data_IF_439123725040
#
_entry.id   IF_439123725040
#
_cell.length_a   1.000
_cell.length_b   1.000
_cell.length_c   1.000
_cell.angle_alpha   90.00
_cell.angle_beta   90.00
_cell.angle_gamma   90.00
#
_symmetry.space_group_name_H-M   'P 1'
#
loop_
_entity.id
_entity.type
_entity.pdbx_description
1 polymer ?
#
# COMPACT_ATOMS: atom_id res chain seq x y z
N UNK A 1 10.51 4.13 -7.05
CA UNK A 1 9.05 4.39 -6.41
C UNK A 1 8.93 5.99 -7.08
N UNK A 2 7.85 6.40 -7.67
CA UNK A 2 7.34 8.22 -7.85
C UNK A 2 6.73 8.99 -6.71
N UNK A 3 6.69 8.45 -5.51
CA UNK A 3 6.40 9.09 -4.68
C UNK A 3 5.78 7.96 -2.91
N UNK A 4 5.00 8.50 -2.11
CA UNK A 4 4.37 7.69 -1.27
C UNK A 4 2.78 7.80 -1.91
N UNK A 5 2.33 6.78 -1.21
CA UNK A 5 0.80 6.32 -1.88
C UNK A 5 -0.24 7.33 -1.72
N UNK A 6 -0.36 8.18 -0.52
CA UNK A 6 -0.53 9.16 -0.46
C UNK A 6 -0.89 10.30 -1.71
N UNK A 7 0.78 10.88 -2.56
CA UNK A 7 1.29 11.80 -3.03
C UNK A 7 0.86 10.94 -4.85
N UNK A 8 0.49 9.69 -4.68
CA UNK A 8 0.35 8.84 -5.99
C UNK A 8 -1.03 9.50 -6.49
N UNK A 9 -1.83 8.93 -5.17
CA UNK A 9 -3.51 8.91 -4.97
C UNK A 9 -3.65 10.99 -5.34
N UNK A 10 -3.44 11.68 -4.77
CA UNK A 10 -3.40 13.27 -5.30
C UNK A 10 -3.36 13.72 -6.47
N UNK A 11 -1.78 12.48 -6.83
CA UNK A 11 -1.78 13.54 -8.29
C UNK A 11 -2.69 12.26 -9.37
N UNK A 12 -3.41 11.47 -9.50
CA UNK A 12 -4.41 10.69 -9.77
C UNK A 12 -5.87 11.72 -9.67
N UNK A 13 -5.73 12.03 -8.56
CA UNK A 13 -7.46 12.97 -8.10
C UNK A 13 -7.21 14.19 -8.92
N UNK A 14 -5.74 14.65 -8.93
CA UNK A 14 -5.31 16.12 -9.84
C UNK A 14 -5.50 16.00 -11.25
N UNK A 15 -4.99 15.01 -11.62
CA UNK A 15 -5.10 14.70 -13.33
C UNK A 15 -6.15 13.87 -14.00
N UNK A 16 -6.88 13.33 -12.64
CA UNK A 16 -8.17 12.78 -13.57
C UNK A 16 -8.46 11.88 -14.39
N UNK A 17 -7.27 10.96 -14.41
CA UNK A 17 -6.81 9.66 -15.85
C UNK A 17 -6.92 10.17 -17.38
N UNK A 18 -6.79 9.38 -17.92
CA UNK A 18 -6.66 9.61 -19.58
C UNK A 18 -8.22 8.94 -19.89
N UNK A 19 -8.76 9.65 -20.65
CA UNK A 19 -9.94 9.39 -21.50
C UNK A 19 -9.62 8.21 -22.48
N UNK A 20 -9.76 7.42 -23.02
CA UNK A 20 -9.51 6.74 -23.93
C UNK A 20 -10.77 5.60 -24.52
N UNK A 21 -11.00 5.84 -25.70
CA UNK A 21 -12.78 5.51 -26.08
C UNK A 21 -13.66 6.16 -24.93
N UNK A 22 -14.39 4.95 -24.44
CA UNK A 22 -15.28 5.15 -23.50
C UNK A 22 -15.18 4.86 -22.06
N UNK A 23 -13.55 4.80 -21.69
CA UNK A 23 -12.94 4.75 -20.33
C UNK A 23 -12.10 5.49 -20.30
N UNK A 24 -12.42 6.25 -19.08
CA UNK A 24 -11.48 6.86 -18.55
C UNK A 24 -10.98 6.50 -17.20
N UNK A 25 -9.53 6.80 -17.07
CA UNK A 25 -8.78 5.79 -15.59
C UNK A 25 -7.36 6.14 -16.14
N UNK A 26 -6.57 5.35 -15.23
CA UNK A 26 -5.27 5.52 -15.38
C UNK A 26 -4.92 3.99 -16.26
N UNK A 27 -4.19 3.67 -16.89
CA UNK A 27 -3.48 2.59 -17.43
C UNK A 27 -2.12 2.32 -16.95
N UNK A 28 -2.28 1.12 -16.29
CA UNK A 28 -0.81 0.19 -15.91
C UNK A 28 -0.64 -0.68 -16.95
N UNK A 29 0.59 -0.51 -17.68
CA UNK A 29 1.42 -1.19 -18.33
C UNK A 29 2.32 -1.77 -18.40
N UNK A 30 2.33 -3.27 -18.12
CA UNK A 30 3.56 -4.33 -18.43
C UNK A 30 3.79 -4.67 -19.84
N UNK A 31 5.43 -4.02 -19.79
CA UNK A 31 5.88 -5.65 -21.41
C UNK A 31 6.10 -6.86 -20.83
N UNK A 32 6.40 -7.17 -21.81
CA UNK A 32 6.27 -8.93 -21.70
C UNK A 32 7.96 -9.25 -20.69
N UNK A 33 9.00 -8.20 -20.68
CA UNK A 33 9.75 -8.58 -19.76
C UNK A 33 9.47 -8.37 -18.30
N UNK A 34 8.36 -7.40 -18.23
CA UNK A 34 8.06 -7.25 -16.41
C UNK A 34 6.85 -7.95 -16.18
N UNK A 35 5.99 -8.66 -16.95
CA UNK A 35 5.58 -9.73 -17.04
C UNK A 35 5.48 -10.98 -16.30
N UNK A 36 6.85 -11.15 -17.31
CA UNK A 36 7.29 -12.62 -16.67
C UNK A 36 7.98 -12.63 -15.31
N UNK A 37 8.21 -11.29 -14.90
CA UNK A 37 8.95 -11.50 -13.24
C UNK A 37 7.55 -12.06 -12.15
N UNK A 38 6.65 -11.51 -12.95
CA UNK A 38 5.00 -11.38 -12.08
C UNK A 38 4.37 -12.26 -12.70
N UNK A 39 4.34 -13.23 -13.80
CA UNK A 39 3.46 -14.10 -14.24
C UNK A 39 2.14 -14.78 -13.71
N UNK A 40 2.17 -15.28 -12.45
CA UNK A 40 1.19 -15.94 -11.51
C UNK A 40 0.47 -14.56 -11.68
N UNK A 41 0.61 -13.47 -10.90
CA UNK A 41 -0.44 -12.05 -11.07
C UNK A 41 -1.04 -11.43 -11.91
N UNK A 42 -0.21 -11.79 -13.48
CA UNK A 42 -0.57 -11.69 -14.57
C UNK A 42 -1.84 -12.68 -15.17
N UNK A 43 -1.80 -13.44 -14.91
CA UNK A 43 -2.57 -15.06 -14.69
C UNK A 43 -3.57 -14.70 -14.59
N UNK A 44 -3.54 -14.60 -12.66
CA UNK A 44 -4.82 -14.31 -11.97
C UNK A 44 -5.56 -13.09 -12.58
N UNK A 45 -5.31 -11.89 -12.55
CA UNK A 45 -5.82 -10.84 -12.63
C UNK A 45 -6.79 -10.68 -14.13
N UNK A 46 -5.78 -11.43 -15.21
CA UNK A 46 -6.45 -12.28 -16.59
C UNK A 46 -7.65 -12.45 -16.69
N UNK A 47 -7.70 -13.62 -15.31
CA UNK A 47 -8.56 -14.93 -14.78
C UNK A 47 -9.84 -14.41 -14.44
N UNK A 48 -9.66 -13.07 -13.81
CA UNK A 48 -10.51 -12.13 -13.04
C UNK A 48 -11.42 -11.32 -14.00
N UNK A 49 -10.79 -10.95 -15.36
CA UNK A 49 -11.66 -10.40 -16.27
C UNK A 49 -10.75 -8.76 -15.69
N UNK A 50 -9.93 -8.32 -14.89
CA UNK A 50 -9.33 -6.50 -14.58
C UNK A 50 -7.88 -6.80 -15.01
N UNK A 51 -7.50 -7.29 -15.86
CA UNK A 51 -6.10 -6.61 -16.57
C UNK A 51 -6.22 -7.51 -18.46
N UNK A 52 -5.93 -7.44 -19.36
CA UNK A 52 -6.07 -7.49 -20.80
C UNK A 52 -4.93 -8.05 -21.06
N UNK A 53 -4.48 -8.92 -21.76
CA UNK A 53 -3.38 -8.57 -22.79
C UNK A 53 -3.48 -8.53 -24.35
N UNK A 54 -2.36 -8.18 -24.82
CA UNK A 54 -2.26 -7.55 -26.14
C UNK A 54 -0.85 -8.34 -26.41
N UNK A 55 -0.64 -8.69 -27.70
CA UNK A 55 0.82 -8.90 -28.67
C UNK A 55 1.05 -7.94 -28.87
N UNK A 56 0.82 -6.41 -28.94
CA UNK A 56 1.61 -5.93 -29.15
C UNK A 56 0.54 -4.11 -28.62
N UNK A 57 0.87 -3.25 -28.31
CA UNK A 57 0.61 -1.96 -28.25
C UNK A 57 -0.31 -0.99 -29.57
N UNK A 58 -0.32 -1.95 -30.58
CA UNK A 58 -0.84 -1.64 -32.03
C UNK A 58 -2.11 -1.88 -31.57
N UNK A 59 -2.37 -3.01 -31.27
CA UNK A 59 -3.78 -3.63 -30.76
C UNK A 59 -4.84 -2.94 -29.93
N UNK A 60 -3.84 -2.81 -28.75
CA UNK A 60 -4.46 -1.37 -27.98
C UNK A 60 -4.73 -0.55 -28.18
N UNK A 61 -3.48 0.30 -28.85
CA UNK A 61 -4.25 1.48 -29.46
C UNK A 61 -5.54 1.52 -30.95
N UNK A 62 -5.30 0.25 -31.18
CA UNK A 62 -6.88 0.09 -32.15
C UNK A 62 -7.97 0.21 -31.36
N UNK A 63 -8.40 -0.65 -30.15
CA UNK A 63 -9.17 -0.82 -29.25
C UNK A 63 -9.64 0.20 -28.91
N UNK A 64 -8.86 1.00 -28.28
CA UNK A 64 -9.27 2.39 -27.45
C UNK A 64 -9.09 3.68 -28.61
N UNK A 65 -9.10 3.30 -29.95
CA UNK A 65 -9.30 4.21 -31.07
C UNK A 65 -8.23 5.56 -30.79
N UNK A 66 -6.88 5.37 -30.19
CA UNK A 66 -5.95 6.14 -30.35
C UNK A 66 -5.00 5.98 -31.36
N UNK A 67 -3.84 6.84 -31.65
CA UNK A 67 -2.54 6.88 -32.71
C UNK A 67 -1.87 6.11 -31.92
N UNK A 68 -1.39 5.09 -32.54
CA UNK A 68 0.19 4.47 -32.04
C UNK A 68 1.34 4.94 -32.04
N UNK A 69 1.55 6.38 -32.42
CA UNK A 69 2.32 7.49 -32.46
C UNK A 69 2.25 7.85 -31.30
N UNK A 70 1.43 8.06 -30.13
CA UNK A 70 0.90 9.04 -28.89
C UNK A 70 1.73 8.07 -28.02
N UNK A 71 1.51 6.47 -28.14
CA UNK A 71 2.30 5.39 -27.69
C UNK A 71 3.65 5.32 -27.54
N UNK A 72 4.20 4.95 -29.13
CA UNK A 72 5.72 5.47 -29.22
C UNK A 72 6.48 6.76 -28.53
N UNK A 73 5.92 7.47 -28.77
CA UNK A 73 6.36 9.24 -28.51
C UNK A 73 6.49 8.57 -26.95
N UNK A 74 5.34 8.22 -26.15
CA UNK A 74 5.60 8.11 -24.83
C UNK A 74 6.27 7.05 -23.96
N UNK A 75 6.77 6.12 -24.97
CA UNK A 75 8.02 5.18 -24.72
C UNK A 75 9.10 5.45 -25.08
N UNK A 76 9.15 6.45 -26.16
CA UNK A 76 10.48 6.57 -26.54
C UNK A 76 10.66 8.04 -24.96
N UNK A 77 10.01 8.44 -25.04
CA UNK A 77 10.38 9.69 -23.96
C UNK A 77 11.12 9.10 -22.48
N UNK A 78 10.12 7.58 -22.36
CA UNK A 78 10.35 7.23 -21.11
C UNK A 78 11.81 6.30 -21.45
N UNK A 79 12.17 5.56 -22.39
CA UNK A 79 13.54 5.01 -22.52
C UNK A 79 14.13 6.18 -22.40
N UNK A 80 14.37 7.28 -23.10
CA UNK A 80 15.61 8.20 -23.38
C UNK A 80 15.64 8.81 -21.43
N UNK A 81 14.75 8.73 -20.84
CA UNK A 81 14.66 9.55 -19.45
C UNK A 81 15.22 8.15 -18.69
N UNK A 82 14.82 7.16 -18.71
CA UNK A 82 15.93 6.19 -17.78
C UNK A 82 16.85 5.71 -18.45
N UNK A 83 17.43 6.03 -19.65
CA UNK A 83 18.86 5.69 -20.20
C UNK A 83 19.67 6.71 -19.81
N UNK A 84 19.45 8.58 -19.88
CA UNK A 84 20.08 9.56 -18.54
C UNK A 84 19.68 9.33 -17.48
N UNK A 85 19.19 8.92 -16.45
CA UNK A 85 19.13 8.30 -15.52
C UNK A 85 19.96 6.80 -14.79
N UNK A 86 19.98 6.12 -16.09
CA UNK A 86 21.29 5.32 -15.63
C UNK A 86 22.73 5.50 -16.03
N UNK A 87 22.88 6.14 -17.20
CA UNK A 87 24.21 6.55 -17.34
C UNK A 87 24.74 8.19 -16.39
N UNK A 88 24.02 8.92 -15.57
CA UNK A 88 24.40 9.70 -15.00
C UNK A 88 23.13 10.37 -13.32
N UNK A 89 23.41 9.03 -12.55
CA UNK A 89 22.04 8.91 -11.52
C UNK A 89 22.03 10.06 -10.80
N UNK A 90 23.02 10.86 -10.56
CA UNK A 90 23.17 11.65 -9.29
C UNK A 90 22.96 13.06 -9.61
N UNK A 91 22.92 13.34 -10.80
CA UNK A 91 23.19 14.70 -11.44
C UNK A 91 21.79 15.32 -12.04
N UNK A 92 20.76 14.04 -12.38
CA UNK A 92 19.09 15.15 -12.78
C UNK A 92 18.83 15.92 -11.83
N UNK A 93 18.19 17.13 -12.91
CA UNK A 93 17.73 18.41 -11.92
C UNK A 93 16.86 18.21 -11.30
N UNK A 94 16.33 16.94 -11.04
CA UNK A 94 15.15 16.97 -10.12
C UNK A 94 14.82 15.82 -8.80
N UNK A 95 14.66 16.49 -7.72
CA UNK A 95 14.98 15.70 -6.45
C UNK A 95 14.23 14.68 -6.93
N UNK A 96 14.83 13.35 -6.35
CA UNK A 96 14.10 12.16 -6.47
C UNK A 96 13.37 12.13 -5.17
N UNK A 97 12.10 11.06 -5.18
CA UNK A 97 11.66 10.50 -3.71
C UNK A 97 12.57 9.49 -3.00
N UNK A 98 12.69 9.50 -1.65
CA UNK A 98 13.83 8.92 -1.34
C UNK A 98 15.45 9.37 -0.86
N UNK A 99 15.50 10.65 -1.80
CA UNK A 99 16.66 11.30 -1.53
C UNK A 99 17.40 11.06 -2.98
N UNK A 100 18.28 11.70 -3.36
CA UNK A 100 19.43 12.18 -4.60
C UNK A 100 18.65 12.91 -5.80
N UNK A 101 18.87 12.73 -6.83
CA UNK A 101 18.66 13.47 -8.14
C UNK A 101 17.76 12.47 -8.92
N UNK A 102 17.13 12.83 -9.86
CA UNK A 102 16.73 12.15 -10.83
C UNK A 102 16.29 13.07 -12.10
N UNK A 103 16.50 12.44 -13.18
CA UNK A 103 16.20 12.93 -14.73
C UNK A 103 14.69 12.97 -14.95
N UNK A 104 14.26 12.61 -14.61
CA UNK A 104 12.66 12.73 -14.71
C UNK A 104 11.62 13.73 -13.87
N UNK A 105 11.29 14.39 -14.40
CA UNK A 105 10.16 15.60 -13.35
C UNK A 105 9.65 14.84 -12.31
N UNK A 106 8.90 13.72 -12.96
CA UNK A 106 8.46 13.22 -11.60
C UNK A 106 9.10 12.61 -10.40
N UNK A 107 10.55 12.99 -10.53
CA UNK A 107 11.64 11.99 -9.31
C UNK A 107 11.84 10.52 -9.35
N UNK A 108 11.23 9.93 -10.30
CA UNK A 108 11.29 8.54 -10.58
C UNK A 108 13.14 8.18 -11.06
N UNK A 109 13.77 7.50 -9.97
CA UNK A 109 15.02 7.08 -9.66
C UNK A 109 15.41 6.27 -10.31
N UNK A 110 14.06 4.76 -10.72
CA UNK A 110 14.50 3.42 -10.46
C UNK A 110 13.53 3.22 -12.15
N UNK A 111 14.54 2.06 -12.92
CA UNK A 111 13.61 2.33 -13.98
C UNK A 111 13.70 0.78 -14.40
N UNK A 112 12.82 -0.25 -15.11
CA UNK A 112 13.12 -2.09 -14.98
C UNK A 112 12.78 -2.23 -16.28
N UNK A 113 12.91 -3.29 -16.51
CA UNK A 113 12.33 -3.71 -18.05
C UNK A 113 12.34 -3.04 -18.98
N UNK A 114 13.35 -2.44 -19.72
CA UNK A 114 13.83 -1.43 -20.42
C UNK A 114 14.63 -1.83 -21.42
N UNK A 115 14.37 -1.70 -22.98
CA UNK A 115 13.45 -0.93 -23.13
C UNK A 115 11.63 -0.72 -23.26
N UNK A 116 10.95 -0.20 -23.01
CA UNK A 116 9.51 -0.11 -23.83
C UNK A 116 9.51 0.02 -25.85
N UNK A 117 8.99 -1.70 -26.20
CA UNK A 117 9.01 -1.10 -27.26
C UNK A 117 7.64 -1.41 -27.62
N UNK A 118 6.59 -0.66 -28.37
CA UNK A 118 5.29 -1.22 -29.05
C UNK A 118 5.17 -2.47 -29.76
N UNK A 119 6.13 -3.17 -30.31
CA UNK A 119 5.92 -4.16 -30.34
C UNK A 119 6.30 -5.45 -29.38
N UNK A 120 6.96 -4.85 -28.15
CA UNK A 120 6.32 -6.34 -27.39
C UNK A 120 4.98 -6.65 -26.76
N UNK A 121 4.91 -8.00 -26.39
CA UNK A 121 3.69 -8.09 -25.67
C UNK A 121 3.47 -7.83 -24.36
N UNK A 122 2.14 -7.27 -24.00
CA UNK A 122 1.67 -5.91 -22.85
C UNK A 122 0.75 -6.66 -22.35
N UNK A 123 0.62 -6.45 -20.85
CA UNK A 123 -0.42 -6.54 -19.79
C UNK A 123 -0.34 -5.50 -19.44
N UNK A 124 -2.26 -4.90 -19.85
CA UNK A 124 -2.88 -3.64 -19.94
C UNK A 124 -3.65 -3.58 -18.42
N UNK A 125 -3.67 -3.51 -17.16
CA UNK A 125 -4.75 -2.66 -16.19
C UNK A 125 -5.49 -1.97 -16.15
N UNK A 126 -6.61 -1.48 -16.03
CA UNK A 126 -7.24 0.11 -15.59
C UNK A 126 -6.98 0.24 -13.95
N UNK A 127 -6.33 0.70 -13.47
CA UNK A 127 -6.22 1.32 -11.92
C UNK A 127 -6.46 2.46 -11.70
N UNK A 128 -7.05 2.52 -10.08
CA UNK A 128 -7.82 3.26 -9.60
C UNK A 128 -7.28 3.68 -8.09
N UNK A 129 -7.45 4.52 -7.06
CA UNK A 129 -7.30 4.52 -5.69
C UNK A 129 -8.50 3.85 -5.36
N UNK A 130 -7.36 3.18 -4.45
CA UNK A 130 -8.40 2.19 -3.38
C UNK A 130 -7.87 2.18 -1.82
N UNK A 131 -9.09 2.69 -1.19
CA UNK A 131 -8.59 2.46 0.60
C UNK A 131 -8.35 1.24 0.70
N UNK A 132 -7.39 1.02 1.48
CA UNK A 132 -6.31 -0.01 1.52
C UNK A 132 -6.19 -0.57 3.33
N UNK A 133 -5.64 0.85 3.78
CA UNK A 133 -5.52 0.31 5.48
C UNK A 133 -5.92 1.64 5.95
N UNK A 134 -6.75 1.59 7.20
CA UNK A 134 -6.66 2.72 7.79
C UNK A 134 -5.86 2.65 9.24
N UNK A 135 -4.44 3.05 9.37
CA UNK A 135 -4.21 3.91 10.22
C UNK A 135 -4.22 4.27 11.62
N UNK A 136 -5.60 5.18 11.94
CA UNK A 136 -6.22 5.25 13.09
C UNK A 136 -6.76 3.88 13.73
N UNK A 137 -7.13 4.29 14.99
CA UNK A 137 -7.88 3.31 16.05
C UNK A 137 -7.85 3.23 17.04
N UNK A 138 -7.97 2.57 18.19
CA UNK A 138 -8.08 2.45 19.26
C UNK A 138 -6.54 2.54 19.78
N UNK A 139 -6.91 3.93 20.81
CA UNK A 139 -5.65 4.27 21.24
C UNK A 139 -4.52 3.10 22.35
N UNK A 140 -3.55 2.88 22.03
CA UNK A 140 -3.02 1.84 22.98
C UNK A 140 -1.90 1.72 23.81
N UNK A 141 -1.10 1.72 24.67
CA UNK A 141 -0.10 1.54 25.25
C UNK A 141 0.58 -0.01 24.73
N UNK A 142 1.98 0.16 25.22
CA UNK A 142 3.15 -1.05 24.52
C UNK A 142 1.95 -2.57 25.11
N UNK A 143 1.46 -2.37 26.43
CA UNK A 143 0.56 -3.40 27.03
C UNK A 143 -0.67 -3.69 26.01
N UNK A 144 -0.96 -3.31 24.64
CA UNK A 144 -1.86 -3.28 24.21
C UNK A 144 -3.49 -2.82 24.59
N UNK A 145 -3.28 -2.56 25.61
CA UNK A 145 -4.88 -2.11 27.00
C UNK A 145 -5.09 -0.61 25.81
N UNK A 146 -6.48 -0.11 26.05
CA UNK A 146 -7.31 0.56 25.06
C UNK A 146 -7.33 1.70 26.31
N UNK A 147 -7.05 2.75 25.30
CA UNK A 147 -6.78 4.75 26.07
C UNK A 147 -7.55 4.97 25.94
N UNK A 148 -8.55 5.39 27.06
CA UNK A 148 -9.91 6.52 26.89
C UNK A 148 -9.26 7.48 26.90
N UNK A 149 -10.21 8.48 27.32
CA UNK A 149 -10.17 9.86 27.68
C UNK A 149 -8.95 10.57 28.33
N UNK A 150 -7.91 11.90 28.09
CA UNK A 150 -6.70 11.96 28.86
C UNK A 150 -5.64 10.74 28.48
N UNK A 151 -5.53 9.91 28.12
CA UNK A 151 -4.68 8.50 27.87
C UNK A 151 -5.13 7.89 29.42
N UNK A 152 -6.06 7.19 29.48
CA UNK A 152 -5.97 6.55 31.08
C UNK A 152 -6.77 5.72 30.18
N UNK A 153 -6.51 4.03 31.19
CA UNK A 153 -6.66 2.66 30.62
C UNK A 153 -7.82 2.50 30.98
N UNK A 154 -8.36 2.02 30.07
CA UNK A 154 -9.92 1.09 30.16
C UNK A 154 -9.63 -0.18 30.42
N UNK A 155 -9.77 -0.77 32.02
CA UNK A 155 -9.62 -2.23 32.19
C UNK A 155 -10.60 -2.65 31.87
N UNK A 156 -9.86 -3.89 31.66
CA UNK A 156 -10.45 -5.24 30.47
C UNK A 156 -10.35 -4.76 29.66
N UNK A 157 -10.35 -3.88 28.28
CA UNK A 157 -10.38 -3.69 27.15
C UNK A 157 -8.94 -3.12 26.41
N UNK A 158 -8.79 -4.37 25.51
CA UNK A 158 -7.65 -4.50 24.36
C UNK A 158 -8.13 -4.60 23.06
N UNK A 159 -7.23 -3.68 22.88
CA UNK A 159 -6.75 -3.82 20.58
C UNK A 159 -5.61 -3.73 20.18
N UNK A 160 -5.92 -4.38 19.27
CA UNK A 160 -4.75 -5.25 17.82
C UNK A 160 -4.71 -5.08 16.96
N UNK A 161 -3.91 -5.30 15.83
CA UNK A 161 -4.17 -4.76 14.24
C UNK A 161 -4.74 -3.45 14.15
N UNK A 162 -5.10 -3.61 12.77
CA UNK A 162 -5.88 -2.49 12.51
C UNK A 162 -6.96 -1.82 13.19
N UNK A 163 -7.54 -2.30 14.19
CA UNK A 163 -8.76 -1.36 14.94
C UNK A 163 -7.32 -0.51 16.01
N UNK A 164 -6.02 -1.13 16.45
CA UNK A 164 -5.54 -0.18 17.13
C UNK A 164 -4.92 0.80 15.99
N UNK A 165 -4.71 2.13 17.20
CA UNK A 165 -4.35 3.53 16.54
C UNK A 165 -3.10 3.81 16.96
N UNK A 166 -2.20 4.41 16.47
CA UNK A 166 -1.14 4.86 16.86
C UNK A 166 0.53 4.09 16.15
N UNK A 167 0.57 2.96 16.06
CA UNK A 167 1.66 2.29 15.68
C UNK A 167 2.13 2.50 14.78
N UNK A 168 1.03 3.16 13.26
CA UNK A 168 1.71 3.33 11.90
C UNK A 168 1.90 4.69 11.83
N UNK A 169 1.19 5.43 13.18
CA UNK A 169 1.35 7.30 12.40
C UNK A 169 0.41 7.37 11.15
N UNK A 170 0.82 8.24 10.37
CA UNK A 170 0.30 8.88 9.20
C UNK A 170 0.43 7.95 7.82
N UNK A 171 1.12 6.90 8.31
CA UNK A 171 1.49 6.18 6.66
C UNK A 171 2.37 4.54 7.52
N UNK A 172 1.45 3.65 6.79
CA UNK A 172 2.08 2.39 7.30
C UNK A 172 3.14 1.97 6.02
N UNK A 173 4.37 1.24 6.69
CA UNK A 173 5.69 1.14 5.62
C UNK A 173 4.67 -0.81 5.19
N UNK A 174 5.06 -1.11 3.93
CA UNK A 174 4.87 -2.29 3.47
C UNK A 174 5.33 -3.42 4.43
N UNK A 175 4.59 -4.51 4.28
CA UNK A 175 5.19 -5.80 5.30
C UNK A 175 4.55 -5.33 6.88
N UNK A 176 4.74 -4.52 7.04
CA UNK A 176 4.08 -4.26 8.54
C UNK A 176 2.70 -4.43 9.44
N UNK A 177 1.56 -4.68 8.43
CA UNK A 177 0.28 -4.68 9.18
C UNK A 177 0.26 -6.48 9.41
N UNK A 178 0.64 -7.14 9.17
CA UNK A 178 0.30 -8.57 9.50
C UNK A 178 1.33 -8.77 10.80
N UNK A 179 2.33 -8.29 10.58
CA UNK A 179 3.11 -8.15 11.74
C UNK A 179 2.81 -7.01 12.91
N UNK A 180 2.23 -6.28 12.98
CA UNK A 180 1.40 -5.70 13.88
C UNK A 180 0.04 -6.59 14.07
N UNK A 181 -0.28 -7.11 13.43
CA UNK A 181 -1.88 -8.04 13.82
C UNK A 181 -0.80 -9.22 14.95
N UNK A 182 0.04 -9.80 14.68
CA UNK A 182 0.69 -10.85 15.59
C UNK A 182 1.24 -10.39 16.25
N UNK A 183 1.86 -9.27 16.32
CA UNK A 183 2.89 -9.09 17.74
C UNK A 183 1.83 -8.26 19.10
N UNK A 184 0.92 -7.42 18.63
CA UNK A 184 0.13 -6.66 19.08
C UNK A 184 -1.17 -7.76 19.66
N UNK A 185 -1.40 -8.60 18.85
CA UNK A 185 -2.64 -9.84 19.14
C UNK A 185 -1.88 -10.84 20.24
N UNK A 186 -0.50 -11.14 20.34
CA UNK A 186 -0.15 -11.78 21.43
C UNK A 186 0.08 -11.21 22.76
N UNK A 187 0.63 -9.80 22.80
CA UNK A 187 0.79 -8.94 23.53
C UNK A 187 -0.93 -8.52 24.19
N UNK A 188 -2.01 -8.36 23.50
CA UNK A 188 -3.16 -8.22 24.23
C UNK A 188 -3.42 -9.37 24.90
N UNK A 189 -3.23 -10.57 24.19
CA UNK A 189 -4.25 -11.73 24.46
C UNK A 189 -2.69 -12.10 26.14
N UNK A 190 -2.17 -12.25 26.29
CA UNK A 190 -1.44 -11.63 27.86
C UNK A 190 -1.34 -11.01 28.46
N UNK A 191 -1.97 -9.65 27.95
CA UNK A 191 -2.25 -9.04 28.87
C UNK A 191 -3.77 -8.80 29.24
N UNK A 192 -4.70 -9.65 28.95
CA UNK A 192 -5.57 -9.95 29.34
C UNK A 192 -5.60 -11.12 29.92
N UNK A 193 -5.12 -12.26 29.81
CA UNK A 193 -5.12 -13.16 30.80
C UNK A 193 -4.82 -13.07 31.99
N UNK A 194 -3.30 -11.99 31.94
CA UNK A 194 -2.57 -11.39 33.56
C UNK A 194 -4.12 -10.93 34.26
N UNK A 195 -4.49 -9.49 33.38
CA UNK A 195 -5.70 -9.05 34.03
C UNK A 195 -6.94 -9.80 34.52
N UNK A 196 -7.67 -11.22 33.95
CA UNK A 196 -8.10 -11.79 34.17
C UNK A 196 -7.64 -12.97 36.14
N UNK A 197 -6.39 -13.10 35.51
CA UNK A 197 -5.23 -13.62 36.73
C UNK A 197 -5.64 -13.05 37.92
N UNK A 198 -4.83 -11.86 38.20
CA UNK A 198 -5.03 -10.81 38.99
C UNK A 198 -6.44 -10.21 39.60
N UNK A 199 -7.13 -10.43 38.65
CA UNK A 199 -8.70 -10.00 39.07
C UNK A 199 -9.33 -11.25 40.15
N UNK A 200 -9.26 -12.87 39.11
CA UNK A 200 -9.61 -13.46 40.49
C UNK A 200 -8.91 -13.70 41.41
N UNK A 201 -7.62 -13.48 41.87
CA UNK A 201 -7.08 -13.90 42.77
C UNK A 201 -7.25 -12.58 44.14
N UNK A 202 -7.25 -11.45 43.77
CA UNK A 202 -8.03 -10.69 44.56
C UNK A 202 -9.82 -11.08 44.96
N UNK A 203 -10.78 -11.33 43.86
CA UNK A 203 -11.69 -12.25 44.47
C UNK A 203 -11.56 -12.86 45.49
N UNK A 204 -10.44 -14.08 45.08
CA UNK A 204 -10.57 -14.86 45.82
C UNK A 204 -10.01 -14.45 47.45
N UNK A 205 -8.78 -13.92 47.46
CA UNK A 205 -8.48 -13.05 48.29
C UNK A 205 -9.44 -12.39 49.32
N UNK A 206 -10.43 -11.27 48.52
CA UNK A 206 -11.35 -11.00 48.92
C UNK A 206 -12.71 -11.67 49.88
N UNK A 207 -13.30 -13.08 49.04
CA UNK A 207 -13.94 -14.01 49.77
C UNK A 207 -12.97 -14.12 51.06
N UNK A 208 -12.16 -15.06 50.97
CA UNK A 208 -11.14 -15.57 52.46
C UNK A 208 -11.09 -14.18 53.12
N UNK A 209 -11.50 -12.99 53.30
CA UNK A 209 -11.31 -11.65 54.23
C UNK A 209 -12.22 -11.43 54.86
N UNK A 210 -13.51 -12.14 54.27
CA UNK A 210 -14.76 -12.29 54.68
C UNK A 210 -14.94 -10.57 54.07
N UNK A 211 -14.70 -9.94 52.80
CA UNK A 211 -14.88 -8.96 52.73
C UNK A 211 -15.79 -8.74 51.54
N UNK A 212 -16.60 -9.80 50.86
CA UNK A 212 -16.61 -9.96 49.45
C UNK A 212 -17.52 -8.71 48.99
N UNK A 213 -16.71 -8.03 48.13
CA UNK A 213 -17.38 -7.20 47.13
C UNK A 213 -18.16 -7.72 45.75
N UNK A 214 -19.29 -8.05 45.39
CA UNK A 214 -19.22 -8.48 43.85
C UNK A 214 -18.57 -7.83 42.95
N UNK A 215 -17.70 -8.62 42.28
CA UNK A 215 -16.95 -8.14 40.74
C UNK A 215 -17.93 -7.42 40.35
N UNK A 216 -17.36 -6.25 39.72
CA UNK A 216 -18.30 -5.48 38.76
C UNK A 216 -17.19 -5.98 37.81
N UNK A 217 -16.89 -7.38 36.90
CA UNK A 217 -16.52 -7.39 35.54
C UNK A 217 -16.91 -6.14 34.63
#
# INVERSE_FOLDING_TARGET
ELGRRDYVTGMMWKNKGLTLGNTTGFFLCLNGKASNEITWHCKHYKGRGIMKGYANMGEFAKEYGIPLANIEATFKAYNEIADKQTKDPDNGPYEAYGGGKSWDKWGKKFFHNLPLETSDAFHVAIVTPVIHYCMGGMAINDAAESLGAGGKVIGGLYSAGEAAGGIHGNNRLGGNSLLDCVVFGRVSGRSAARYLTAANIKYVESMKAGTAVASKL
#
